data_IF_763369689462
#
_entry.id   IF_763369689462
#
_cell.length_a   1.000
_cell.length_b   1.000
_cell.length_c   1.000
_cell.angle_alpha   90.00
_cell.angle_beta   90.00
_cell.angle_gamma   90.00
#
_symmetry.space_group_name_H-M   'P 1'
#
loop_
_entity.id
_entity.type
_entity.pdbx_description
1 polymer ?
#
# COMPACT_ATOMS: atom_id res chain seq x y z
N UNK A 1 6.80 -31.97 -62.25
CA UNK A 1 6.06 -32.08 -61.14
C UNK A 1 5.95 -30.32 -60.42
N UNK A 2 5.30 -29.52 -61.58
CA UNK A 2 5.36 -28.10 -61.18
C UNK A 2 4.53 -27.60 -59.38
N UNK A 3 4.94 -27.07 -59.19
CA UNK A 3 4.43 -26.35 -57.94
C UNK A 3 3.13 -25.61 -58.16
N UNK A 4 2.00 -25.67 -57.94
CA UNK A 4 0.90 -24.66 -58.83
C UNK A 4 1.15 -23.74 -57.50
N UNK A 5 1.35 -21.82 -58.54
CA UNK A 5 1.51 -21.12 -58.06
C UNK A 5 0.35 -20.68 -56.75
N UNK A 6 -0.38 -21.21 -56.83
CA UNK A 6 -1.22 -20.76 -55.28
C UNK A 6 -0.85 -21.36 -53.90
N UNK A 7 -0.29 -22.28 -54.21
CA UNK A 7 0.56 -23.28 -53.06
C UNK A 7 1.69 -22.76 -52.52
N UNK A 8 2.32 -22.35 -53.11
CA UNK A 8 3.88 -21.25 -52.95
C UNK A 8 3.43 -19.98 -52.15
N UNK A 9 2.48 -19.29 -52.39
CA UNK A 9 2.17 -18.31 -51.67
C UNK A 9 1.52 -18.60 -50.41
N UNK A 10 0.62 -19.75 -50.04
CA UNK A 10 0.07 -20.26 -48.57
C UNK A 10 0.87 -20.33 -48.19
N UNK A 11 1.55 -21.75 -48.24
CA UNK A 11 3.11 -21.69 -47.24
C UNK A 11 4.11 -20.50 -47.06
N UNK A 12 4.35 -19.46 -48.21
CA UNK A 12 5.21 -18.29 -47.89
C UNK A 12 4.50 -17.53 -46.62
N UNK A 13 3.12 -17.26 -46.61
CA UNK A 13 2.23 -16.71 -45.77
C UNK A 13 2.48 -17.27 -44.51
N UNK A 14 2.26 -18.95 -44.03
CA UNK A 14 2.18 -19.56 -43.36
C UNK A 14 3.56 -19.24 -42.60
N UNK A 15 4.56 -19.44 -43.29
CA UNK A 15 6.34 -19.63 -42.72
C UNK A 15 6.40 -17.69 -41.87
N UNK A 16 6.27 -16.97 -43.17
CA UNK A 16 5.97 -15.40 -42.72
C UNK A 16 5.04 -15.19 -40.89
N UNK A 17 4.22 -15.48 -41.22
CA UNK A 17 2.87 -15.44 -39.67
C UNK A 17 3.78 -16.48 -38.65
N UNK A 18 4.28 -17.47 -38.83
CA UNK A 18 4.49 -18.11 -37.92
C UNK A 18 6.39 -17.88 -37.52
N UNK A 19 7.19 -16.98 -38.32
CA UNK A 19 8.27 -16.12 -37.76
C UNK A 19 8.28 -14.44 -37.48
N UNK A 20 6.90 -14.23 -37.63
CA UNK A 20 6.39 -12.99 -36.57
C UNK A 20 5.74 -13.26 -35.29
N UNK A 21 5.16 -14.16 -35.22
CA UNK A 21 4.46 -14.72 -33.94
C UNK A 21 5.33 -15.68 -33.45
N UNK A 22 6.57 -16.05 -33.70
CA UNK A 22 8.00 -16.44 -33.02
C UNK A 22 8.55 -15.13 -32.31
N UNK A 23 8.79 -14.35 -33.63
CA UNK A 23 9.63 -13.24 -32.90
C UNK A 23 8.65 -12.18 -31.73
N UNK A 24 7.39 -11.97 -32.18
CA UNK A 24 6.81 -11.72 -30.80
C UNK A 24 6.67 -12.29 -29.76
N UNK A 25 6.78 -13.67 -29.50
CA UNK A 25 7.18 -14.04 -28.49
C UNK A 25 8.40 -14.15 -28.09
N UNK A 26 9.45 -13.87 -28.38
CA UNK A 26 10.84 -13.83 -28.23
C UNK A 26 11.02 -12.35 -27.74
N UNK A 27 10.07 -11.30 -28.29
CA UNK A 27 10.21 -9.76 -27.61
C UNK A 27 9.11 -9.93 -26.37
N UNK A 28 8.24 -10.75 -26.31
CA UNK A 28 7.28 -10.78 -24.95
C UNK A 28 8.29 -11.09 -24.09
N UNK A 29 8.93 -12.01 -24.33
CA UNK A 29 10.11 -12.68 -22.90
C UNK A 29 11.48 -12.43 -22.85
N UNK A 30 11.60 -11.04 -23.84
CA UNK A 30 13.24 -10.64 -23.34
C UNK A 30 12.57 -9.02 -22.94
N UNK A 31 11.31 -9.15 -22.78
CA UNK A 31 11.27 -7.50 -22.01
C UNK A 31 11.49 -7.37 -20.61
N UNK A 32 11.45 -8.40 -19.86
CA UNK A 32 11.52 -9.04 -18.87
C UNK A 32 13.23 -8.84 -18.05
N UNK A 33 13.46 -7.56 -18.16
CA UNK A 33 14.58 -7.72 -17.68
C UNK A 33 14.33 -7.70 -15.89
N UNK A 34 14.62 -8.74 -15.63
CA UNK A 34 14.86 -8.85 -14.09
C UNK A 34 15.51 -7.29 -13.23
N UNK A 35 14.34 -6.77 -12.61
CA UNK A 35 14.87 -5.85 -11.63
C UNK A 35 15.74 -6.21 -11.02
N UNK A 36 17.18 -6.07 -11.11
CA UNK A 36 18.23 -6.79 -10.07
C UNK A 36 18.06 -6.10 -8.71
N UNK A 37 17.44 -6.95 -7.64
CA UNK A 37 17.67 -6.24 -6.42
C UNK A 37 19.14 -6.74 -6.10
N UNK A 38 20.26 -5.26 -5.99
CA UNK A 38 21.20 -5.14 -5.28
C UNK A 38 21.30 -6.25 -3.30
N UNK A 39 22.47 -7.06 -3.39
CA UNK A 39 22.37 -7.19 -1.41
C UNK A 39 21.73 -6.69 -0.96
N UNK A 40 20.28 -7.31 -0.48
CA UNK A 40 20.17 -6.50 0.45
C UNK A 40 20.31 -6.41 2.21
N UNK A 41 20.81 -5.34 2.54
CA UNK A 41 21.48 -5.12 4.19
C UNK A 41 20.69 -5.44 5.13
N UNK A 42 20.95 -5.65 6.27
CA UNK A 42 19.89 -6.02 7.79
C UNK A 42 20.00 -4.39 8.69
N UNK A 43 19.39 -4.36 8.99
CA UNK A 43 18.82 -2.92 10.01
C UNK A 43 19.74 -2.98 10.92
N UNK A 44 20.29 -1.63 11.57
CA UNK A 44 21.40 -1.18 12.24
C UNK A 44 21.07 -1.92 13.50
N UNK A 45 19.99 -1.63 14.28
CA UNK A 45 19.35 -2.22 15.40
C UNK A 45 18.71 -2.80 15.38
N UNK A 46 18.58 -4.11 16.71
CA UNK A 46 17.61 -4.87 16.87
C UNK A 46 15.89 -4.05 16.63
N UNK A 47 14.43 -5.00 16.98
CA UNK A 47 13.57 -4.32 16.87
C UNK A 47 13.39 -3.80 18.84
N UNK A 48 14.41 -4.80 19.32
CA UNK A 48 14.34 -4.03 20.53
C UNK A 48 14.30 -2.64 20.80
N UNK A 49 12.95 -2.28 22.02
CA UNK A 49 12.62 -0.99 22.52
C UNK A 49 12.08 -0.15 21.37
N UNK A 50 11.45 -0.91 20.16
CA UNK A 50 10.55 -0.19 19.33
C UNK A 50 9.10 -0.47 20.05
N UNK A 51 7.85 0.70 20.02
CA UNK A 51 6.58 0.85 20.20
C UNK A 51 5.76 -0.48 19.68
N UNK A 52 5.25 -1.64 20.10
CA UNK A 52 4.88 -2.79 19.41
C UNK A 52 3.56 -2.74 20.38
N UNK A 53 2.44 -2.82 19.40
CA UNK A 53 0.88 -3.51 19.54
C UNK A 53 0.26 -4.18 17.54
N UNK A 54 -0.57 -4.83 17.86
CA UNK A 54 -1.67 -4.89 17.00
C UNK A 54 -2.77 -5.01 17.31
N UNK A 55 -3.47 -4.21 17.17
CA UNK A 55 -4.71 -3.35 17.48
C UNK A 55 -6.16 -3.20 16.47
N UNK A 56 -5.32 -3.95 14.92
CA UNK A 56 -6.40 -4.10 13.61
C UNK A 56 -7.53 -4.37 13.66
N UNK A 57 -7.36 -5.97 14.62
CA UNK A 57 -8.57 -6.32 14.81
C UNK A 57 -9.98 -5.69 15.54
N UNK A 58 -9.30 -4.43 16.77
CA UNK A 58 -10.01 -3.55 17.18
C UNK A 58 -10.56 -2.53 16.14
N UNK A 59 -9.98 -2.32 15.41
CA UNK A 59 -10.35 -1.77 13.89
C UNK A 59 -11.52 -2.39 13.24
N UNK A 60 -11.65 -3.72 13.17
CA UNK A 60 -12.20 -4.58 12.13
C UNK A 60 -13.58 -5.49 12.67
N UNK A 61 -13.01 -5.97 13.13
CA UNK A 61 -13.68 -7.20 14.03
C UNK A 61 -14.69 -7.14 15.29
N UNK A 62 -13.62 -6.53 16.03
CA UNK A 62 -14.30 -6.59 17.50
C UNK A 62 -15.91 -6.40 17.89
N UNK A 63 -16.55 -7.01 18.28
CA UNK A 63 -18.29 -6.44 18.89
C UNK A 63 -17.98 -5.44 19.47
N UNK A 64 -16.91 -5.62 20.55
CA UNK A 64 -16.83 -4.47 21.37
C UNK A 64 -15.36 -3.39 20.84
N UNK A 65 -15.08 -2.80 20.42
CA UNK A 65 -13.97 -2.45 19.92
C UNK A 65 -13.72 -1.51 21.09
N UNK A 66 -12.26 -1.83 21.63
CA UNK A 66 -11.84 -1.13 22.35
C UNK A 66 -11.27 0.05 22.10
N UNK A 67 -11.43 0.54 21.00
CA UNK A 67 -10.99 2.05 20.18
C UNK A 67 -12.21 3.04 20.44
N UNK A 68 -12.25 4.31 21.23
CA UNK A 68 -13.15 5.05 21.63
C UNK A 68 -13.64 5.83 20.37
N UNK A 69 -12.90 5.41 19.14
CA UNK A 69 -13.00 6.18 18.04
C UNK A 69 -13.92 5.39 16.97
N UNK A 70 -14.11 4.24 17.23
CA UNK A 70 -14.85 3.13 16.35
C UNK A 70 -15.90 2.81 16.77
N UNK A 71 -16.90 2.79 15.74
CA UNK A 71 -18.61 2.50 15.79
C UNK A 71 -18.94 1.05 15.32
N UNK A 72 -20.05 0.67 15.55
CA UNK A 72 -20.52 -0.24 14.56
C UNK A 72 -22.10 -0.28 14.20
N UNK A 73 -21.79 -0.21 13.17
CA UNK A 73 -23.10 0.36 12.40
C UNK A 73 -23.83 -0.67 11.60
N UNK A 74 -24.95 -0.81 11.36
CA UNK A 74 -25.84 -2.03 10.60
C UNK A 74 -26.43 -1.31 9.54
N UNK A 75 -25.97 -2.19 8.17
CA UNK A 75 -26.14 -1.91 7.04
C UNK A 75 -28.03 -1.57 6.78
N UNK A 76 -28.67 -0.46 6.45
CA UNK A 76 -29.75 -0.61 5.66
C UNK A 76 -29.64 0.33 4.65
N UNK A 77 -30.71 0.03 3.73
CA UNK A 77 -30.77 0.84 2.34
C UNK A 77 -31.39 2.35 2.59
N UNK A 78 -32.08 2.17 3.59
CA UNK A 78 -33.22 3.48 4.07
C UNK A 78 -32.62 3.81 4.89
N UNK A 79 -31.83 5.43 5.03
CA UNK A 79 -31.14 5.75 6.17
C UNK A 79 -31.93 7.20 5.92
N UNK A 80 -31.82 7.83 7.38
CA UNK A 80 -32.45 9.37 7.61
C UNK A 80 -31.57 10.61 6.48
N UNK A 81 -30.32 10.26 6.17
CA UNK A 81 -29.32 11.23 6.18
C UNK A 81 -29.48 11.04 4.30
N UNK A 82 -29.96 10.29 3.51
CA UNK A 82 -30.29 9.58 2.16
C UNK A 82 -31.35 9.75 1.73
N UNK A 83 -31.70 10.79 0.93
CA UNK A 83 -33.33 10.82 0.60
C UNK A 83 -33.17 10.68 -1.19
N UNK A 84 -34.39 9.49 -1.19
CA UNK A 84 -34.86 9.39 -2.81
C UNK A 84 -33.88 8.48 -3.66
N UNK A 85 -32.88 7.65 -2.39
CA UNK A 85 -32.73 6.70 -3.10
C UNK A 85 -32.01 5.58 -2.23
N UNK A 86 -32.10 3.93 -2.23
CA UNK A 86 -31.00 3.53 -1.34
C UNK A 86 -29.66 4.22 -1.33
N UNK A 87 -29.33 3.62 -0.09
CA UNK A 87 -27.98 3.81 0.40
C UNK A 87 -27.25 2.78 -0.10
N UNK A 88 -26.04 2.45 -0.65
CA UNK A 88 -24.78 1.34 -1.21
C UNK A 88 -23.33 1.92 0.21
N UNK A 89 -22.77 1.32 0.69
CA UNK A 89 -21.53 0.99 1.32
C UNK A 89 -20.54 2.60 0.73
N UNK A 90 -20.49 2.75 -0.60
CA UNK A 90 -19.84 4.11 -0.63
C UNK A 90 -20.37 5.08 -0.05
N UNK A 91 -21.79 5.24 0.36
CA UNK A 91 -22.61 6.11 1.01
C UNK A 91 -22.40 6.31 2.31
N UNK A 92 -22.24 5.13 3.17
CA UNK A 92 -21.42 4.63 4.49
C UNK A 92 -19.96 5.36 4.79
N UNK A 93 -19.64 5.04 3.67
CA UNK A 93 -18.18 5.27 3.42
C UNK A 93 -17.96 7.00 3.46
N UNK A 94 -18.66 7.64 2.71
CA UNK A 94 -18.70 8.84 2.34
C UNK A 94 -18.99 9.92 4.00
N UNK A 95 -20.60 9.23 4.34
CA UNK A 95 -21.21 9.57 5.44
C UNK A 95 -20.03 9.88 6.77
N UNK A 96 -19.34 8.36 7.08
CA UNK A 96 -18.84 8.35 7.76
C UNK A 96 -17.08 9.07 8.09
N UNK A 97 -16.98 9.56 6.86
CA UNK A 97 -15.41 9.40 6.51
C UNK A 97 -14.56 8.82 6.69
N UNK A 98 -14.77 7.63 6.48
CA UNK A 98 -13.89 5.96 6.07
C UNK A 98 -14.27 4.99 4.98
N UNK A 99 -13.12 4.70 4.73
CA UNK A 99 -12.74 4.01 3.56
C UNK A 99 -13.42 2.78 2.93
N UNK A 100 -13.82 2.68 1.97
CA UNK A 100 -14.64 1.54 1.77
C UNK A 100 -14.06 0.57 1.53
N UNK A 101 -13.07 0.31 1.71
CA UNK A 101 -11.80 -0.47 1.69
C UNK A 101 -11.97 -1.11 3.58
N UNK A 102 -12.01 0.18 4.08
CA UNK A 102 -12.09 -0.22 5.50
C UNK A 102 -13.77 -1.23 5.98
N UNK A 103 -14.49 -0.79 5.54
CA UNK A 103 -15.98 -1.24 5.83
C UNK A 103 -16.20 -3.08 4.98
N UNK A 104 -15.29 -2.78 3.78
CA UNK A 104 -15.33 -4.33 2.94
C UNK A 104 -14.52 -5.25 4.28
N UNK A 105 -13.39 -4.70 4.90
CA UNK A 105 -12.79 -6.00 5.47
C UNK A 105 -13.41 -6.31 6.69
N UNK A 106 -14.44 -5.06 7.60
CA UNK A 106 -14.46 -5.19 8.73
C UNK A 106 -16.06 -6.29 7.89
N UNK A 107 -16.84 -6.23 7.17
CA UNK A 107 -17.81 -6.74 6.54
C UNK A 107 -17.85 -8.36 6.53
N UNK A 108 -16.54 -8.45 6.09
CA UNK A 108 -15.92 -10.21 5.54
C UNK A 108 -14.50 -10.71 6.03
N UNK A 109 -14.25 -10.30 6.83
CA UNK A 109 -12.85 -11.02 7.82
C UNK A 109 -11.48 -10.62 6.92
N UNK A 110 -10.69 -11.23 7.41
CA UNK A 110 -8.75 -10.95 7.02
C UNK A 110 -8.95 -11.04 5.42
N UNK A 111 -8.60 -10.10 5.03
CA UNK A 111 -7.75 -10.37 3.41
C UNK A 111 -9.23 -10.29 2.30
N UNK A 112 -10.13 -9.67 2.35
CA UNK A 112 -11.28 -9.03 2.08
C UNK A 112 -11.24 -7.65 1.56
N UNK A 113 -10.36 -6.82 0.59
CA UNK A 113 -10.97 -5.28 1.03
C UNK A 113 -11.61 -4.34 -0.48
N UNK A 114 -12.16 -5.82 -0.90
CA UNK A 114 -12.83 -5.29 -2.44
C UNK A 114 -14.15 -5.90 -2.91
N UNK A 115 -14.65 -6.48 -2.13
CA UNK A 115 -16.08 -7.21 -1.95
C UNK A 115 -16.83 -6.33 -0.83
N UNK A 116 -17.83 -5.56 -1.41
CA UNK A 116 -18.72 -4.38 -0.88
C UNK A 116 -20.31 -5.18 -1.25
N UNK A 117 -20.21 -6.65 -1.55
CA UNK A 117 -21.99 -6.75 -1.06
C UNK A 117 -22.09 -7.07 0.43
N UNK A 118 -23.20 -6.45 0.29
CA UNK A 118 -23.68 -6.30 1.32
C UNK A 118 -25.48 -6.96 1.50
N UNK A 119 -26.44 -7.45 2.73
CA UNK A 119 -27.14 -7.59 2.94
C UNK A 119 -28.43 -6.67 4.03
N UNK A 120 -29.49 -6.66 3.97
CA UNK A 120 -29.84 -5.27 5.45
C UNK A 120 -29.67 -5.93 6.58
N UNK A 121 -29.09 -5.80 7.14
CA UNK A 121 -28.84 -6.08 8.96
C UNK A 121 -27.41 -6.81 8.39
N UNK A 122 -26.50 -6.73 7.87
CA UNK A 122 -25.11 -6.97 8.23
C UNK A 122 -24.46 -5.77 8.99
N UNK A 123 -23.50 -6.21 9.84
CA UNK A 123 -23.22 -5.04 10.81
C UNK A 123 -21.60 -5.12 9.94
N UNK A 124 -21.12 -3.75 10.67
CA UNK A 124 -19.76 -3.27 10.40
C UNK A 124 -19.21 -2.27 10.54
N UNK A 125 -17.73 -1.80 11.23
CA UNK A 125 -17.34 -1.15 11.89
C UNK A 125 -17.12 0.05 10.72
N UNK A 126 -17.20 1.32 11.51
CA UNK A 126 -16.53 2.51 10.39
C UNK A 126 -15.75 3.33 11.93
N UNK A 127 -15.30 4.08 10.97
CA UNK A 127 -14.95 5.45 12.09
C UNK A 127 -15.43 6.56 12.96
N UNK A 128 -15.42 6.97 13.74
CA UNK A 128 -16.48 7.89 14.30
C UNK A 128 -16.59 9.51 13.71
N UNK A 129 -17.85 9.83 12.63
CA UNK A 129 -17.82 10.58 12.07
C UNK A 129 -17.50 11.85 12.99
N UNK A 130 -17.41 11.98 13.72
CA UNK A 130 -17.83 13.64 15.09
C UNK A 130 -16.57 13.75 15.71
N UNK A 131 -15.73 12.54 15.46
CA UNK A 131 -14.05 13.08 15.51
C UNK A 131 -12.84 13.69 14.72
N UNK A 132 -11.98 14.76 14.86
CA UNK A 132 -10.86 14.80 14.39
C UNK A 132 -9.93 13.75 14.18
N UNK A 133 -10.46 12.56 13.39
CA UNK A 133 -8.98 11.87 13.51
C UNK A 133 -7.95 12.25 12.45
N UNK A 134 -6.52 11.82 12.75
CA UNK A 134 -5.77 11.94 11.44
C UNK A 134 -4.80 10.83 12.16
N UNK A 135 -3.98 10.16 11.24
CA UNK A 135 -3.09 9.17 10.98
C UNK A 135 -1.56 9.57 11.14
N UNK A 136 -1.24 8.75 12.08
CA UNK A 136 0.92 9.32 12.20
C UNK A 136 1.42 7.65 11.97
N UNK A 137 2.36 7.98 11.07
CA UNK A 137 3.54 6.59 10.65
C UNK A 137 4.95 7.20 10.19
N UNK A 138 5.11 6.89 12.06
CA UNK A 138 6.78 7.09 12.81
C UNK A 138 7.77 5.78 11.92
N UNK A 139 8.80 5.86 11.53
CA UNK A 139 9.48 5.12 10.51
C UNK A 139 10.69 5.21 11.36
N UNK A 140 11.01 4.35 11.80
CA UNK A 140 12.83 4.40 12.26
C UNK A 140 13.88 3.55 11.43
N UNK A 141 14.31 4.32 10.67
CA UNK A 141 15.54 4.04 9.36
C UNK A 141 16.55 2.55 10.59
N UNK A 142 16.97 2.94 11.86
CA UNK A 142 17.76 2.09 12.39
C UNK A 142 17.02 0.89 12.10
N UNK A 143 15.74 0.61 12.55
CA UNK A 143 15.16 -0.69 13.21
C UNK A 143 14.26 -0.94 11.69
N UNK A 144 14.43 -0.47 10.90
CA UNK A 144 13.12 -0.89 9.64
C UNK A 144 12.01 -0.96 9.74
N UNK A 145 11.20 -0.31 10.84
CA UNK A 145 9.89 -0.46 11.60
C UNK A 145 9.27 0.79 11.46
N UNK A 146 8.05 0.63 11.46
CA UNK A 146 6.91 1.64 11.42
C UNK A 146 5.89 1.65 12.49
N UNK A 147 5.91 2.74 13.16
CA UNK A 147 4.81 2.84 14.06
C UNK A 147 3.94 3.44 13.58
N UNK A 148 2.26 2.85 13.62
CA UNK A 148 1.00 3.79 13.13
C UNK A 148 0.21 3.96 14.18
N UNK A 149 -0.04 5.07 14.22
CA UNK A 149 -1.38 5.62 15.68
C UNK A 149 -2.43 6.19 14.51
N UNK A 150 -3.59 6.52 16.03
CA UNK A 150 -4.55 7.40 15.07
C UNK A 150 -4.46 8.62 16.59
N UNK A 151 -4.07 9.22 15.75
CA UNK A 151 -4.26 11.09 16.77
C UNK A 151 -5.62 11.17 16.56
N UNK A 152 -6.54 11.42 17.95
CA UNK A 152 -7.69 11.89 18.58
C UNK A 152 -7.03 13.35 18.89
N UNK A 153 -7.49 14.48 18.00
CA UNK A 153 -7.16 16.08 18.19
C UNK A 153 -7.96 16.18 19.07
N UNK A 154 -9.34 16.37 19.53
CA UNK A 154 -10.30 16.97 20.18
C UNK A 154 -9.76 16.03 21.61
N UNK A 155 -10.11 14.67 21.89
CA UNK A 155 -9.43 14.22 23.17
C UNK A 155 -7.38 14.74 23.34
N UNK A 156 -7.41 15.09 22.42
CA UNK A 156 -5.65 15.30 22.70
C UNK A 156 -4.42 13.49 22.55
N UNK A 157 -5.23 12.66 22.15
CA UNK A 157 -5.03 11.31 22.63
C UNK A 157 -4.13 10.61 21.59
N UNK A 158 -3.27 10.00 21.47
CA UNK A 158 -2.72 9.21 20.39
C UNK A 158 -2.77 7.92 20.94
N UNK A 159 -3.22 6.80 19.81
CA UNK A 159 -3.14 5.12 20.47
C UNK A 159 -2.40 4.57 18.86
N UNK A 160 -1.57 3.58 19.60
CA UNK A 160 -0.79 2.96 18.70
C UNK A 160 -1.67 1.69 18.41
N UNK A 161 -1.53 1.86 16.64
CA UNK A 161 -2.67 0.55 16.47
C UNK A 161 -1.88 -0.39 15.97
N UNK A 162 -0.84 -0.20 15.50
CA UNK A 162 0.17 -1.27 14.92
C UNK A 162 1.63 -0.77 14.52
N UNK A 163 2.55 -1.70 14.91
CA UNK A 163 4.08 -1.67 13.90
C UNK A 163 4.50 -2.86 13.27
N UNK A 164 4.91 -2.32 12.54
CA UNK A 164 5.11 -2.98 11.09
C UNK A 164 6.59 -2.89 10.58
N UNK A 165 7.18 -4.43 9.97
CA UNK A 165 8.30 -4.21 9.46
C UNK A 165 8.04 -3.81 8.27
N UNK A 166 9.48 -2.80 7.94
CA UNK A 166 9.01 -2.31 6.59
C UNK A 166 10.31 -2.42 5.80
N UNK A 167 10.11 -2.50 4.49
CA UNK A 167 11.59 -2.52 3.22
C UNK A 167 11.96 -0.81 3.16
N UNK A 168 13.06 -0.81 3.26
CA UNK A 168 13.48 0.79 3.33
C UNK A 168 14.86 0.91 2.35
N UNK A 169 15.17 2.41 1.82
CA UNK A 169 15.93 2.47 0.53
C UNK A 169 17.05 1.84 0.91
N UNK A 170 17.98 1.88 -0.19
CA UNK A 170 19.34 0.95 -0.17
C UNK A 170 20.10 2.02 0.68
N UNK A 171 20.87 1.26 1.60
CA UNK A 171 22.63 2.23 2.32
C UNK A 171 22.34 3.19 1.49
N UNK A 172 23.28 4.35 1.95
CA UNK A 172 23.56 5.17 1.52
C UNK A 172 24.37 5.96 2.07
N UNK A 173 25.71 6.06 2.65
CA UNK A 173 26.17 6.59 4.02
C UNK A 173 26.53 8.17 3.57
N UNK A 174 25.96 8.77 2.16
CA UNK A 174 26.15 9.83 1.98
C UNK A 174 25.37 10.84 1.89
N UNK A 175 23.75 10.26 2.47
CA UNK A 175 22.96 11.15 2.71
C UNK A 175 22.54 10.82 3.94
N UNK A 176 21.98 12.12 4.64
CA UNK A 176 21.66 11.96 6.15
C UNK A 176 20.72 11.00 6.87
N UNK A 177 19.93 10.43 6.15
CA UNK A 177 19.36 9.28 7.06
C UNK A 177 20.23 7.86 6.91
N UNK A 178 21.02 7.92 6.78
CA UNK A 178 21.93 6.59 6.09
C UNK A 178 21.51 5.43 5.19
N UNK A 179 20.27 5.87 4.49
CA UNK A 179 19.80 5.31 3.52
C UNK A 179 19.14 5.95 2.34
N UNK A 180 18.50 5.82 0.95
CA UNK A 180 17.87 5.80 0.01
C UNK A 180 16.37 6.89 0.57
N UNK A 181 15.78 6.35 1.49
CA UNK A 181 14.87 7.07 2.18
C UNK A 181 15.00 8.17 2.66
N UNK A 182 14.18 9.57 2.50
CA UNK A 182 14.49 10.29 3.05
C UNK A 182 14.10 10.71 4.19
N UNK A 183 14.99 11.64 5.31
CA UNK A 183 14.62 11.79 6.47
C UNK A 183 13.05 12.97 6.32
N UNK A 184 12.52 13.56 7.00
CA UNK A 184 11.56 14.31 7.00
C UNK A 184 10.27 14.15 7.75
N UNK A 185 9.16 14.78 7.50
CA UNK A 185 7.48 14.62 7.79
C UNK A 185 6.92 14.79 6.74
N UNK A 186 6.17 14.22 6.10
CA UNK A 186 5.44 14.66 4.99
C UNK A 186 4.06 14.25 5.13
N UNK A 187 3.26 14.69 4.10
CA UNK A 187 1.69 14.34 4.12
C UNK A 187 1.68 13.80 3.36
N UNK A 188 0.67 12.19 3.59
CA UNK A 188 0.54 11.72 2.49
C UNK A 188 -0.33 11.89 1.38
N UNK A 189 0.06 11.67 0.06
CA UNK A 189 -1.02 11.95 -0.82
C UNK A 189 -2.02 12.25 -0.95
N UNK A 190 -3.30 12.40 -1.29
CA UNK A 190 -4.99 11.78 -1.65
C UNK A 190 -5.06 10.63 -2.23
N UNK A 191 -4.17 10.53 -3.29
CA UNK A 191 -3.93 9.88 -4.55
C UNK A 191 -3.34 8.73 -4.36
N UNK A 192 -4.02 7.30 -4.27
CA UNK A 192 -3.18 6.10 -4.08
C UNK A 192 -3.60 5.99 -5.36
N UNK A 193 -2.38 4.95 -6.18
CA UNK A 193 -2.51 4.18 -7.34
C UNK A 193 -2.69 2.54 -6.84
N UNK A 194 -3.50 1.90 -7.59
CA UNK A 194 -3.90 0.70 -7.40
C UNK A 194 -3.19 -0.16 -8.67
N UNK A 195 -2.95 -1.52 -8.15
CA UNK A 195 -1.66 -2.27 -9.41
C UNK A 195 -2.20 -3.44 -9.19
N UNK A 196 -2.51 -4.06 -10.67
CA UNK A 196 -3.20 -5.66 -10.45
C UNK A 196 -2.13 -6.31 -11.42
N UNK A 197 -2.07 -7.59 -11.25
CA UNK A 197 -1.62 -8.52 -12.41
C UNK A 197 -2.09 -7.95 -14.00
N UNK A 198 -1.07 -7.83 -15.15
CA UNK A 198 -1.25 -7.81 -16.09
C UNK A 198 -1.03 -6.13 -16.01
N UNK A 199 -1.20 -4.70 -15.54
CA UNK A 199 -1.14 -3.99 -15.17
C UNK A 199 -0.02 -3.16 -15.87
N UNK A 200 -0.16 -3.03 -17.07
CA UNK A 200 1.32 -2.21 -17.60
C UNK A 200 1.35 -0.89 -17.55
N UNK A 201 2.35 0.14 -17.42
CA UNK A 201 3.08 1.16 -17.27
C UNK A 201 4.39 1.70 -17.62
N UNK A 202 5.16 2.69 -17.54
CA UNK A 202 6.24 3.12 -18.34
C UNK A 202 6.97 3.50 -16.40
N UNK A 203 8.36 3.04 -16.29
CA UNK A 203 9.07 3.04 -15.64
C UNK A 203 10.50 3.13 -16.16
N UNK A 204 11.49 4.44 -15.39
CA UNK A 204 12.87 4.96 -16.11
C UNK A 204 12.72 4.58 -17.39
N UNK A 205 11.91 5.25 -18.33
CA UNK A 205 11.37 4.45 -19.63
C UNK A 205 11.08 3.26 -20.47
N UNK A 206 11.09 2.68 -19.29
CA UNK A 206 10.63 1.00 -19.42
C UNK A 206 9.37 0.79 -19.54
N UNK A 207 8.58 -0.03 -20.44
CA UNK A 207 7.55 -0.40 -20.18
C UNK A 207 7.00 -1.84 -19.64
N UNK A 208 6.87 -1.86 -18.20
CA UNK A 208 7.08 -2.43 -17.42
C UNK A 208 5.31 -3.01 -16.78
N UNK A 209 5.49 -4.39 -16.09
CA UNK A 209 4.01 -4.43 -15.13
C UNK A 209 4.09 -3.56 -13.71
N UNK A 210 3.41 -2.76 -13.56
CA UNK A 210 3.53 -1.67 -12.28
C UNK A 210 4.05 -2.34 -11.32
N UNK A 211 2.86 -3.80 -11.01
CA UNK A 211 3.19 -4.42 -9.74
C UNK A 211 4.29 -4.94 -9.54
N UNK A 212 4.92 -5.13 -10.44
CA UNK A 212 6.61 -5.55 -9.91
C UNK A 212 7.05 -4.46 -9.60
N UNK A 213 6.76 -3.44 -9.63
CA UNK A 213 7.53 -2.11 -9.21
C UNK A 213 7.15 -1.42 -7.75
N UNK A 214 5.72 -1.58 -8.11
CA UNK A 214 4.88 -0.62 -6.92
C UNK A 214 4.27 -1.37 -5.64
N UNK A 215 4.34 -3.26 -5.97
CA UNK A 215 3.59 -3.86 -5.39
C UNK A 215 1.51 -3.64 -5.40
N UNK A 216 0.78 -3.66 -5.02
CA UNK A 216 -0.61 -3.61 -5.21
C UNK A 216 -1.12 -2.21 -4.67
N UNK A 217 -0.61 -1.21 -4.25
CA UNK A 217 -0.75 0.39 -3.64
C UNK A 217 0.31 0.74 -3.71
N UNK A 218 0.34 2.04 -4.18
CA UNK A 218 1.20 3.39 -4.13
C UNK A 218 0.89 4.69 -3.44
N UNK A 219 1.18 4.96 -2.15
CA UNK A 219 0.87 6.13 -1.48
C UNK A 219 1.73 6.96 -1.53
N UNK A 220 1.88 8.13 -2.20
CA UNK A 220 2.65 9.20 -2.75
C UNK A 220 2.87 9.80 -1.43
N UNK A 221 4.60 10.56 -0.85
CA UNK A 221 4.86 11.30 0.28
C UNK A 221 3.81 12.68 -0.94
N UNK A 222 3.40 13.89 -0.45
CA UNK A 222 2.52 14.79 -0.95
C UNK A 222 3.56 16.44 -0.55
N UNK A 223 3.09 16.93 0.83
CA UNK A 223 3.58 18.09 1.09
C UNK A 223 4.90 17.40 2.23
N UNK A 224 5.84 18.08 1.97
CA UNK A 224 6.96 18.25 3.32
C UNK A 224 6.54 19.62 3.78
N UNK A 225 6.27 18.59 5.42
CA UNK A 225 6.16 19.55 6.59
C UNK A 225 7.12 20.38 7.13
N UNK A 226 8.49 18.79 7.41
CA UNK A 226 9.86 19.29 7.68
C UNK A 226 10.69 18.37 7.46
N UNK A 227 12.01 19.05 7.27
CA UNK A 227 12.97 18.27 6.35
C UNK A 227 13.46 19.18 5.46
N UNK A 228 14.70 18.38 4.56
CA UNK A 228 15.35 19.11 3.49
C UNK A 228 15.18 18.16 2.39
N UNK A 229 14.97 17.04 2.17
CA UNK A 229 14.15 16.16 1.19
C UNK A 229 12.78 16.72 0.28
N UNK A 230 13.36 16.35 -0.75
CA UNK A 230 12.07 16.38 -1.74
C UNK A 230 11.11 15.16 -1.34
N UNK A 231 9.98 15.37 -1.63
CA UNK A 231 8.92 14.40 -1.21
C UNK A 231 8.46 13.86 -2.53
N UNK A 232 9.10 14.34 -3.63
CA UNK A 232 8.90 13.85 -5.21
C UNK A 232 9.50 12.30 -5.28
N UNK A 233 8.65 11.38 -5.75
CA UNK A 233 9.15 9.88 -6.33
C UNK A 233 9.57 9.37 -5.33
N UNK A 234 8.82 9.42 -4.02
CA UNK A 234 8.74 8.61 -2.68
C UNK A 234 7.60 8.58 -2.16
N UNK A 235 7.84 7.59 -1.58
CA UNK A 235 6.09 7.30 -1.03
C UNK A 235 5.87 5.49 0.05
N UNK A 236 4.59 5.17 0.31
CA UNK A 236 4.91 4.13 0.86
C UNK A 236 3.81 3.08 -0.21
N UNK A 237 4.85 1.76 -0.33
CA UNK A 237 4.37 1.02 -1.54
C UNK A 237 4.42 -0.59 -1.06
N UNK A 238 3.96 -1.82 -1.65
CA UNK A 238 3.74 -2.62 -1.62
C UNK A 238 5.21 -3.44 -1.90
N UNK A 239 5.77 -4.49 -1.60
CA UNK A 239 6.74 -5.53 -1.99
C UNK A 239 6.26 -5.46 -3.59
N UNK A 240 7.61 -5.33 -4.32
CA UNK A 240 7.14 -5.70 -5.99
C UNK A 240 7.38 -7.19 -6.12
N UNK A 241 6.34 -7.23 -6.85
CA UNK A 241 6.23 -9.21 -6.97
C UNK A 241 7.52 -9.14 -8.41
N UNK A 242 7.79 -10.47 -8.76
CA UNK A 242 8.65 -11.03 -9.59
C UNK A 242 7.93 -12.52 -10.15
N UNK A 243 8.32 -12.43 -11.72
CA UNK A 243 7.84 -13.57 -12.03
C UNK A 243 8.94 -14.56 -12.50
N UNK A 244 8.61 -15.62 -11.38
CA UNK A 244 9.01 -17.20 -11.45
C UNK A 244 8.25 -18.48 -12.43
N UNK A 245 8.24 -18.52 -13.06
CA UNK A 245 8.11 -20.54 -13.80
C UNK A 245 6.45 -19.78 -14.04
N UNK A 246 6.19 -18.54 -14.69
CA UNK A 246 5.12 -17.89 -14.85
C UNK A 246 3.92 -17.59 -13.52
N UNK A 247 4.76 -18.20 -12.77
CA UNK A 247 3.51 -17.24 -11.34
C UNK A 247 4.15 -16.00 -10.50
N UNK A 248 3.55 -15.29 -10.53
CA UNK A 248 3.84 -13.65 -9.52
C UNK A 248 3.98 -13.97 -8.19
N UNK A 249 4.99 -13.63 -7.95
CA UNK A 249 5.63 -14.15 -6.25
C UNK A 249 5.76 -13.17 -5.37
N UNK A 250 5.34 -12.49 -4.63
CA UNK A 250 5.33 -10.83 -3.92
C UNK A 250 7.26 -11.42 -3.28
N UNK A 251 7.73 -10.27 -3.08
CA UNK A 251 9.06 -10.05 -2.86
C UNK A 251 9.67 -10.04 -1.30
N UNK A 252 8.47 -11.00 -0.48
CA UNK A 252 8.66 -10.16 0.92
C UNK A 252 10.13 -10.37 1.64
N UNK A 253 10.80 -11.30 1.17
CA UNK A 253 12.36 -10.81 1.53
C UNK A 253 12.81 -10.14 1.47
N UNK A 254 12.27 -8.76 0.96
CA UNK A 254 13.16 -6.91 1.30
C UNK A 254 12.35 -6.24 2.50
N UNK A 255 11.03 -6.89 2.98
CA UNK A 255 11.13 -6.53 4.33
C UNK A 255 11.88 -6.89 5.43
N UNK A 256 11.88 -5.51 5.83
CA UNK A 256 12.68 -5.50 7.27
C UNK A 256 14.39 -5.16 6.73
N UNK A 257 14.36 -4.71 5.56
CA UNK A 257 15.83 -4.41 4.87
C UNK A 257 15.84 -3.55 4.25
N UNK A 258 17.29 -2.56 3.94
CA UNK A 258 17.35 -2.19 2.84
C UNK A 258 17.22 -2.24 1.69
N UNK A 259 16.31 -2.50 0.83
CA UNK A 259 16.61 -2.71 -0.27
C UNK A 259 15.71 -2.12 -1.55
N UNK A 260 15.09 -1.10 -1.04
CA UNK A 260 14.21 -0.30 -2.40
C UNK A 260 14.84 1.21 -2.66
N UNK A 261 14.28 1.38 -3.48
CA UNK A 261 14.86 2.52 -4.46
C UNK A 261 14.37 4.30 -3.19
N UNK A 262 14.27 3.90 -2.00
CA UNK A 262 14.11 5.07 -1.33
C UNK A 262 12.63 5.14 -0.21
N UNK A 263 11.75 4.49 -1.38
CA UNK A 263 9.97 4.12 -1.07
C UNK A 263 10.36 3.29 0.33
N UNK A 264 9.24 3.37 1.23
CA UNK A 264 8.68 2.59 2.39
C UNK A 264 7.73 1.22 1.48
N UNK A 265 8.29 -0.02 2.04
CA UNK A 265 8.03 -1.23 1.27
C UNK A 265 7.26 -1.98 2.48
N UNK A 266 5.79 -2.07 2.22
CA UNK A 266 5.15 -3.07 2.93
C UNK A 266 4.83 -4.08 2.31
N UNK A 267 4.39 -5.68 3.36
CA UNK A 267 4.40 -6.77 2.76
C UNK A 267 2.72 -6.53 1.90
N UNK A 268 2.09 -7.43 0.96
CA UNK A 268 1.02 -6.79 0.76
C UNK A 268 -0.46 -6.80 1.36
N UNK A 269 -0.24 -8.01 2.50
CA UNK A 269 -0.96 -7.93 3.56
C UNK A 269 -1.15 -6.45 4.13
N UNK A 270 -0.10 -6.31 4.79
CA UNK A 270 0.11 -5.06 5.30
C UNK A 270 -0.28 -3.94 5.02
N UNK A 271 0.02 -3.51 3.92
CA UNK A 271 0.02 -2.88 2.94
C UNK A 271 -1.64 -2.74 2.68
N UNK A 272 -2.18 -3.52 2.41
CA UNK A 272 -3.62 -3.38 1.73
C UNK A 272 -4.70 -3.14 3.22
N UNK A 273 -3.58 -3.48 4.61
CA UNK A 273 -4.77 -2.66 5.85
C UNK A 273 -4.27 -1.67 5.76
N UNK A 274 -3.06 -1.37 5.71
CA UNK A 274 -2.82 0.47 6.13
C UNK A 274 -3.38 1.28 5.40
N UNK A 275 -3.32 0.58 4.09
CA UNK A 275 -4.56 1.93 2.96
C UNK A 275 -5.55 1.51 3.82
N UNK A 276 -6.11 0.63 3.98
CA UNK A 276 -8.13 0.05 4.53
C UNK A 276 -7.90 1.41 5.56
N UNK A 277 -6.83 1.39 6.50
CA UNK A 277 -7.33 2.61 7.97
C UNK A 277 -7.05 3.92 7.02
N UNK A 278 -6.00 4.16 6.74
CA UNK A 278 -5.31 5.91 6.69
C UNK A 278 -6.09 6.52 5.44
N UNK A 279 -6.24 6.06 4.62
CA UNK A 279 -6.81 7.03 3.46
C UNK A 279 -7.54 7.59 3.43
N UNK A 280 -9.07 7.45 4.27
CA UNK A 280 -10.06 8.49 4.23
C UNK A 280 -9.78 9.86 5.83
N UNK A 281 -8.75 9.69 5.67
CA UNK A 281 -8.43 10.87 7.03
C UNK A 281 -7.26 11.40 6.85
N UNK A 282 -6.67 12.39 7.09
CA UNK A 282 -5.62 13.38 7.44
C UNK A 282 -4.05 12.00 7.68
N UNK A 283 -3.33 11.92 6.66
CA UNK A 283 -2.30 10.74 6.97
C UNK A 283 -0.96 11.73 7.18
N UNK A 284 -0.43 11.32 7.70
CA UNK A 284 1.27 11.94 7.67
C UNK A 284 2.24 10.66 8.11
N UNK A 285 3.92 10.62 7.65
CA UNK A 285 4.97 10.00 7.79
C UNK A 285 5.75 10.69 8.14
N UNK A 286 6.55 10.01 9.44
CA UNK A 286 7.56 11.21 9.48
C UNK A 286 8.80 9.66 9.69
N UNK A 287 9.67 10.63 8.98
CA UNK A 287 10.89 9.40 9.10
C UNK A 287 12.01 10.18 9.82
N UNK A 288 12.69 9.38 10.60
CA UNK A 288 13.60 9.58 11.44
C UNK A 288 14.52 8.19 11.97
N UNK A 289 16.03 8.44 12.17
CA UNK A 289 16.94 7.91 12.51
C UNK A 289 16.72 6.76 13.35
N UNK A 290 16.13 7.51 14.76
CA UNK A 290 15.66 6.73 16.14
C UNK A 290 14.10 6.90 16.32
N UNK A 291 13.29 6.06 16.73
CA UNK A 291 11.96 6.18 16.84
C UNK A 291 11.54 7.77 18.01
N UNK A 292 12.39 7.41 18.70
CA UNK A 292 12.79 8.17 20.31
C UNK A 292 13.11 9.68 19.93
N UNK A 293 12.81 9.96 18.51
CA UNK A 293 13.68 11.69 18.03
C UNK A 293 12.09 11.63 17.13
N UNK A 294 10.85 10.80 17.01
CA UNK A 294 9.55 11.07 16.49
C UNK A 294 8.85 11.99 16.89
N UNK A 295 8.35 13.36 16.60
CA UNK A 295 7.26 14.29 16.96
C UNK A 295 5.82 13.86 16.81
N UNK A 296 5.37 12.62 17.56
CA UNK A 296 4.02 12.29 17.75
C UNK A 296 2.93 13.36 18.51
N UNK A 297 2.11 13.68 17.89
CA UNK A 297 0.99 14.58 18.75
C UNK A 297 0.28 14.24 19.89
N UNK A 298 0.32 14.79 20.81
CA UNK A 298 -1.19 14.43 21.84
C UNK A 298 -0.15 13.45 22.68
N UNK A 299 -1.12 12.54 23.53
CA UNK A 299 -0.27 11.65 24.92
C UNK A 299 -0.79 10.28 24.74
N UNK A 300 -0.04 9.58 24.84
CA UNK A 300 -0.46 7.98 24.27
C UNK A 300 -1.34 7.26 25.44
N UNK A 301 -2.35 6.59 24.61
CA UNK A 301 -2.96 5.89 25.65
C UNK A 301 -2.85 4.19 25.43
#
# INVERSE_FOLDING_TARGET
MAISFPRAIMYGSIALFSAIAAAALIKKNAAQVPVAFNESASPLKSADGFPHADRMNDLFHSEKSKLPFVERVTYSPSVPWLKGRPAWIADYAAHYATASHFIARSLKGPSNYLSMAVTEGDTFNVLTKDRPLEFYLAVDTSRCMMAVYCYDADAKKRYLLKSYRVGLGRRDLDSPSGCLTPLGRFQLGKNAAVYKPGAMGQYNDQKVELIQIFGTRWIPFGETISGTASPKGYGIQGAPFVRDKGKILEQDELIGKYASEGSICLSREDLEELFAVITSRPAYVEVVTDINHAQLPGIEE
#
